data_IF_463845195338
#
_entry.id   IF_463845195338
#
_cell.length_a   1.000
_cell.length_b   1.000
_cell.length_c   1.000
_cell.angle_alpha   90.00
_cell.angle_beta   90.00
_cell.angle_gamma   90.00
#
_symmetry.space_group_name_H-M   'P 1'
#
loop_
_entity.id
_entity.type
_entity.pdbx_description
1 polymer ?
#
# COMPACT_ATOMS: atom_id res chain seq x y z
N UNK A 1 7.50 -14.62 2.85
CA UNK A 1 6.11 -14.64 3.95
C UNK A 1 4.96 -14.31 3.27
N UNK A 2 3.61 -15.10 3.69
CA UNK A 2 2.75 -14.91 2.71
C UNK A 2 1.42 -14.62 4.04
N UNK A 3 0.42 -13.36 4.07
CA UNK A 3 -0.09 -12.97 4.41
C UNK A 3 -1.21 -14.06 4.70
N UNK A 4 -1.73 -14.79 5.40
CA UNK A 4 -2.91 -15.93 5.31
C UNK A 4 -4.22 -14.30 5.70
N UNK A 5 -4.71 -14.48 4.56
CA UNK A 5 -5.87 -13.18 4.66
C UNK A 5 -6.89 -14.25 5.29
N UNK A 6 -7.19 -15.41 4.86
CA UNK A 6 -8.10 -16.35 4.96
C UNK A 6 -8.60 -16.44 7.03
N UNK A 7 -7.16 -16.14 7.82
CA UNK A 7 -7.23 -16.64 8.97
C UNK A 7 -7.00 -14.82 9.81
N UNK A 8 -7.12 -13.90 9.30
CA UNK A 8 -7.37 -12.98 10.11
C UNK A 8 -8.87 -12.59 10.75
N UNK A 9 -8.76 -11.81 11.81
CA UNK A 9 -10.06 -11.73 12.35
C UNK A 9 -10.76 -10.28 11.49
N UNK A 10 -11.86 -10.27 11.83
CA UNK A 10 -12.56 -9.22 10.90
C UNK A 10 -12.06 -7.81 11.18
N UNK A 11 -11.47 -7.34 12.45
CA UNK A 11 -10.91 -6.07 12.71
C UNK A 11 -9.26 -5.77 11.96
N UNK A 12 -9.00 -6.92 11.56
CA UNK A 12 -7.18 -7.47 11.25
C UNK A 12 -6.32 -6.96 12.44
N UNK A 13 -6.95 -7.06 13.88
CA UNK A 13 -6.38 -7.50 15.15
C UNK A 13 -5.91 -9.40 14.86
N UNK A 14 -4.76 -9.38 15.30
CA UNK A 14 -3.66 -9.18 16.47
C UNK A 14 -2.65 -8.77 15.30
N UNK A 15 -2.67 -8.94 14.03
CA UNK A 15 -1.66 -9.13 12.76
C UNK A 15 -1.11 -7.61 12.10
N UNK A 16 -2.35 -6.74 12.41
CA UNK A 16 -2.24 -5.28 11.88
C UNK A 16 -2.45 -3.93 12.87
N UNK A 17 -2.06 -2.86 12.51
CA UNK A 17 -2.03 -1.47 13.43
C UNK A 17 -2.38 -0.79 12.65
N UNK A 18 -4.05 -0.16 12.97
CA UNK A 18 -4.33 1.16 11.60
C UNK A 18 -3.88 2.52 11.92
N UNK A 19 -3.18 3.30 11.06
CA UNK A 19 -2.50 4.50 11.57
C UNK A 19 -2.98 5.21 10.08
N UNK A 20 -2.79 6.50 10.26
CA UNK A 20 -3.29 7.66 9.44
C UNK A 20 -1.89 8.46 9.47
N UNK A 21 -1.77 8.78 8.19
CA UNK A 21 -1.34 10.59 7.56
C UNK A 21 -1.95 11.04 7.05
N UNK A 22 -1.97 12.57 7.75
CA UNK A 22 -2.25 13.99 7.49
C UNK A 22 -3.89 13.97 7.97
N UNK A 23 -5.18 14.64 7.40
CA UNK A 23 -6.27 14.91 8.30
C UNK A 23 -7.42 13.89 7.90
N UNK A 24 -8.00 14.46 8.39
CA UNK A 24 -9.61 14.00 8.48
C UNK A 24 -9.62 13.17 9.46
N UNK A 25 -10.76 12.00 9.38
CA UNK A 25 -11.45 11.02 10.23
C UNK A 25 -10.32 9.47 10.36
N UNK A 26 -10.19 8.66 11.30
CA UNK A 26 -9.28 7.51 11.25
C UNK A 26 -9.36 7.04 10.13
N UNK A 27 -8.39 5.78 10.06
CA UNK A 27 -8.27 4.64 9.37
C UNK A 27 -9.55 3.65 9.89
N UNK A 28 -9.88 2.96 8.68
CA UNK A 28 -10.86 1.82 8.87
C UNK A 28 -10.81 1.14 8.01
N UNK A 29 -10.01 0.33 8.17
CA UNK A 29 -9.35 -1.28 7.79
C UNK A 29 -10.48 -1.99 8.23
N UNK A 30 -11.06 -3.21 7.62
CA UNK A 30 -11.77 -4.32 7.84
C UNK A 30 -11.51 -4.85 6.46
N UNK A 31 -11.66 -6.49 7.09
CA UNK A 31 -11.72 -7.61 6.23
C UNK A 31 -13.41 -7.75 5.46
N UNK A 32 -13.07 -7.73 4.44
CA UNK A 32 -14.39 -7.42 3.40
C UNK A 32 -14.88 -9.06 2.64
N UNK A 33 -16.05 -9.25 2.22
CA UNK A 33 -16.29 -10.19 1.63
C UNK A 33 -15.80 -9.80 -0.18
N UNK A 34 -15.04 -10.69 -0.89
CA UNK A 34 -15.10 -10.42 -2.38
C UNK A 34 -15.20 -11.76 -3.18
N UNK A 35 -16.05 -11.98 -4.15
CA UNK A 35 -16.32 -13.32 -4.26
C UNK A 35 -14.72 -13.80 -5.61
N UNK A 36 -14.42 -12.22 -6.19
CA UNK A 36 -13.63 -12.37 -7.38
C UNK A 36 -11.97 -12.63 -6.00
N UNK A 37 -12.16 -12.66 -4.44
CA UNK A 37 -10.93 -12.32 -4.49
C UNK A 37 -10.21 -13.86 -3.79
N UNK A 38 -8.66 -14.07 -3.95
CA UNK A 38 -8.02 -15.16 -3.47
C UNK A 38 -8.67 -15.69 -2.51
N UNK A 39 -9.30 -16.64 -2.00
CA UNK A 39 -10.13 -16.76 -0.66
C UNK A 39 -11.26 -16.31 -0.52
N UNK A 40 -12.36 -15.50 -1.17
CA UNK A 40 -13.19 -14.98 -1.27
C UNK A 40 -13.24 -13.97 -0.31
N UNK A 41 -12.09 -13.13 0.54
CA UNK A 41 -11.83 -12.42 1.76
C UNK A 41 -11.10 -11.14 0.69
N UNK A 42 -10.91 -9.89 1.29
CA UNK A 42 -10.06 -9.42 0.98
C UNK A 42 -9.80 -8.09 2.10
N UNK A 43 -8.58 -7.90 2.55
CA UNK A 43 -8.27 -6.66 3.34
C UNK A 43 -8.90 -5.35 2.17
N UNK A 44 -9.71 -4.00 3.14
CA UNK A 44 -10.09 -3.12 2.98
C UNK A 44 -10.10 -1.38 3.62
N UNK A 45 -9.58 -0.50 3.20
CA UNK A 45 -10.11 0.50 4.27
C UNK A 45 -11.51 0.87 3.58
N UNK A 46 -12.33 1.04 4.91
CA UNK A 46 -14.39 1.14 4.20
C UNK A 46 -14.47 2.48 4.75
N UNK A 47 -13.43 3.51 5.47
CA UNK A 47 -14.18 4.54 5.20
C UNK A 47 -14.32 5.63 4.41
N UNK A 48 -15.38 6.17 3.74
CA UNK A 48 -16.01 7.36 3.07
C UNK A 48 -15.24 8.49 2.89
N UNK A 49 -14.12 8.95 4.20
CA UNK A 49 -13.69 10.26 4.45
C UNK A 49 -12.89 10.97 3.40
N UNK A 50 -13.93 11.78 2.46
CA UNK A 50 -13.39 12.56 1.61
C UNK A 50 -12.19 13.72 1.44
N UNK A 51 -11.22 13.57 2.73
CA UNK A 51 -10.21 14.64 3.21
C UNK A 51 -9.02 13.94 2.58
N UNK A 52 -8.99 15.09 1.09
CA UNK A 52 -7.95 14.97 0.36
C UNK A 52 -6.71 14.54 1.07
N UNK A 53 -6.25 15.35 1.97
CA UNK A 53 -4.71 14.90 2.51
C UNK A 53 -4.60 14.23 3.88
N UNK A 54 -5.48 12.59 3.14
CA UNK A 54 -5.48 11.99 4.77
C UNK A 54 -5.24 10.39 3.75
N UNK A 55 -4.07 9.63 4.65
CA UNK A 55 -3.94 8.38 4.08
C UNK A 55 -3.57 7.40 5.13
N UNK A 56 -4.52 6.63 4.66
CA UNK A 56 -5.02 5.57 5.80
C UNK A 56 -3.96 4.23 5.48
N UNK A 57 -3.27 3.89 6.71
CA UNK A 57 -2.16 2.73 6.46
C UNK A 57 -2.93 1.42 7.42
N UNK A 58 -2.28 0.42 6.98
CA UNK A 58 -2.59 -0.87 8.03
C UNK A 58 -1.42 -1.60 7.70
N UNK A 59 -0.58 -1.53 8.96
CA UNK A 59 0.45 -1.66 9.44
C UNK A 59 1.17 -3.05 9.57
N UNK A 60 1.35 -3.92 8.83
CA UNK A 60 1.44 -5.34 9.05
C UNK A 60 2.65 -5.72 10.53
N UNK A 61 1.90 -5.87 11.33
CA UNK A 61 2.93 -6.16 12.57
C UNK A 61 4.04 -6.69 12.76
N UNK A 62 3.74 -7.82 12.30
CA UNK A 62 4.54 -9.72 12.83
C UNK A 62 5.92 -9.31 11.78
N UNK A 63 6.41 -8.41 10.65
CA UNK A 63 7.55 -8.10 9.97
C UNK A 63 8.39 -7.05 10.35
N UNK A 64 9.23 -6.67 9.95
CA UNK A 64 10.16 -5.32 9.99
C UNK A 64 11.54 -5.55 9.47
N UNK A 65 11.92 -5.03 8.20
CA UNK A 65 13.15 -5.34 7.39
C UNK A 65 13.75 -4.12 6.70
N UNK A 66 14.43 -4.11 6.08
CA UNK A 66 15.37 -2.90 5.27
C UNK A 66 14.93 -3.70 3.76
N UNK A 67 15.74 -4.61 3.62
CA UNK A 67 15.95 -5.21 2.06
C UNK A 67 15.11 -5.96 2.11
N UNK A 68 14.11 -5.83 1.42
CA UNK A 68 12.91 -6.62 0.88
C UNK A 68 12.32 -6.32 0.06
N UNK A 69 11.51 -7.60 -1.09
CA UNK A 69 10.44 -7.27 -2.15
C UNK A 69 9.00 -7.40 -1.58
N UNK A 70 8.46 -6.41 -1.69
CA UNK A 70 6.45 -6.86 -1.31
C UNK A 70 6.08 -7.08 -2.78
N UNK A 71 5.28 -7.57 -2.67
CA UNK A 71 3.98 -7.73 -3.49
C UNK A 71 2.81 -7.93 -3.09
N UNK A 72 1.66 -7.10 -3.59
CA UNK A 72 0.31 -6.55 -3.31
C UNK A 72 -0.72 -7.16 -4.72
N UNK A 73 -1.31 -7.82 -4.54
CA UNK A 73 -2.55 -7.96 -5.52
C UNK A 73 -3.87 -7.28 -4.93
N UNK A 74 -4.27 -6.34 -5.64
CA UNK A 74 -5.21 -5.48 -5.49
C UNK A 74 -6.03 -5.02 -6.56
N UNK A 75 -7.45 -4.51 -6.10
CA UNK A 75 -8.34 -4.01 -7.00
C UNK A 75 -9.05 -2.86 -6.27
N UNK A 76 -8.90 -1.53 -7.42
CA UNK A 76 -9.37 -0.56 -7.11
C UNK A 76 -10.90 -0.60 -6.88
N UNK A 77 -11.93 -0.46 -6.08
CA UNK A 77 -13.04 -0.67 -6.32
C UNK A 77 -13.68 0.64 -6.12
N UNK A 78 -13.92 1.66 -5.36
CA UNK A 78 -14.67 3.00 -5.25
C UNK A 78 -13.49 4.12 -5.05
N UNK A 79 -14.09 5.18 -4.95
CA UNK A 79 -13.53 6.92 -4.66
C UNK A 79 -14.18 7.56 -6.12
N UNK A 80 -14.06 8.50 -5.15
CA UNK A 80 -14.42 9.71 -5.39
C UNK A 80 -13.42 10.95 -5.71
N UNK A 81 -12.67 11.57 -4.81
CA UNK A 81 -11.87 12.07 -4.55
C UNK A 81 -10.41 11.63 -5.34
N UNK A 82 -10.48 9.63 -4.87
CA UNK A 82 -9.03 9.31 -5.50
C UNK A 82 -9.57 8.19 -5.38
N UNK A 83 -8.78 7.06 -6.10
CA UNK A 83 -8.94 5.93 -6.35
C UNK A 83 -7.60 4.94 -6.58
N UNK A 84 -7.01 5.04 -5.29
CA UNK A 84 -5.43 4.60 -5.00
C UNK A 84 -5.43 3.70 -4.30
N UNK A 85 -4.82 2.67 -4.28
CA UNK A 85 -4.28 1.92 -3.43
C UNK A 85 -2.27 1.41 -3.36
N UNK A 86 -1.79 1.12 -2.60
CA UNK A 86 -0.41 0.64 -2.63
C UNK A 86 0.51 -0.04 -1.51
N UNK A 87 1.62 0.12 -1.23
CA UNK A 87 2.60 -0.24 0.00
C UNK A 87 3.13 0.34 0.56
N UNK A 88 3.20 0.57 1.90
CA UNK A 88 4.14 1.50 2.03
C UNK A 88 5.39 0.47 2.89
N UNK A 89 6.74 0.82 2.82
CA UNK A 89 8.00 0.39 3.59
C UNK A 89 8.77 1.07 4.13
N UNK A 90 9.57 0.31 4.60
CA UNK A 90 10.30 1.06 5.83
C UNK A 90 9.56 2.30 7.04
N UNK A 91 8.00 1.72 6.82
CA UNK A 91 7.73 2.53 7.96
C UNK A 91 7.99 2.53 9.67
N UNK A 92 8.26 3.86 9.85
CA UNK A 92 8.89 4.04 11.17
C UNK A 92 7.95 4.76 11.73
N UNK A 93 7.19 5.93 11.22
CA UNK A 93 5.83 6.82 12.48
C UNK A 93 4.90 6.60 11.03
N UNK A 94 3.68 7.08 12.03
CA UNK A 94 2.04 7.34 10.62
C UNK A 94 3.08 8.07 9.42
N UNK A 95 4.00 8.90 9.74
CA UNK A 95 4.62 10.36 8.86
C UNK A 95 5.35 10.20 8.71
N UNK A 96 6.33 9.04 8.45
CA UNK A 96 7.49 8.84 7.91
C UNK A 96 7.95 7.54 7.42
N UNK A 97 7.77 7.19 5.78
CA UNK A 97 7.55 5.73 5.19
C UNK A 97 8.04 6.22 3.70
N UNK A 98 8.32 5.35 2.80
CA UNK A 98 8.39 5.28 1.38
C UNK A 98 6.75 4.62 1.28
N UNK A 99 6.17 4.87 -0.02
CA UNK A 99 4.85 4.63 -1.04
C UNK A 99 4.78 4.64 -2.03
N UNK A 100 4.86 2.80 -2.45
CA UNK A 100 4.56 3.01 -3.64
C UNK A 100 2.69 3.08 -3.89
N UNK A 101 2.29 3.01 -4.59
CA UNK A 101 1.00 3.45 -5.07
C UNK A 101 0.41 3.68 -6.63
N UNK A 102 -0.93 2.63 -6.88
CA UNK A 102 -1.19 2.89 -8.13
C UNK A 102 -2.95 3.79 -7.93
N UNK A 103 -3.09 4.22 -8.99
CA UNK A 103 -4.32 4.96 -9.16
C UNK A 103 -5.23 4.74 -10.15
N UNK A 104 -6.52 4.33 -9.80
CA UNK A 104 -7.47 4.19 -11.16
C UNK A 104 -8.37 5.43 -11.87
N UNK A 105 -8.17 6.44 -11.23
CA UNK A 105 -8.81 7.58 -11.43
C UNK A 105 -7.59 9.00 -12.44
N UNK A 106 -5.94 8.23 -12.33
CA UNK A 106 -5.24 9.19 -12.13
C UNK A 106 -4.47 8.52 -13.84
N UNK A 107 -4.55 7.11 -13.74
CA UNK A 107 -3.97 5.65 -14.76
C UNK A 107 -2.54 6.30 -14.54
N UNK A 108 -2.03 5.60 -13.16
CA UNK A 108 -0.53 5.96 -13.34
C UNK A 108 -0.45 5.04 -11.95
N UNK A 109 1.18 4.97 -12.15
CA UNK A 109 1.82 4.73 -11.01
C UNK A 109 2.98 5.63 -9.86
N UNK A 110 2.81 5.70 -8.86
CA UNK A 110 3.81 6.87 -8.27
C UNK A 110 4.46 6.45 -7.24
N UNK A 111 6.00 6.68 -7.14
CA UNK A 111 6.22 6.53 -5.90
C UNK A 111 6.95 7.61 -4.90
N UNK A 112 6.97 7.74 -3.87
CA UNK A 112 6.83 8.25 -2.44
C UNK A 112 7.91 8.86 -1.79
N UNK A 113 8.55 9.33 -1.40
CA UNK A 113 8.94 9.82 0.25
C UNK A 113 8.03 10.55 1.39
N UNK A 114 8.06 9.77 2.18
CA UNK A 114 6.60 10.64 2.87
C UNK A 114 7.37 11.06 4.83
N UNK A 115 7.90 12.37 4.54
CA UNK A 115 8.80 12.61 5.82
C UNK A 115 8.19 14.26 6.72
N UNK A 116 7.74 13.70 7.70
CA UNK A 116 6.91 14.48 8.70
C UNK A 116 5.25 14.78 8.18
N UNK A 117 5.00 13.64 7.85
CA UNK A 117 3.45 13.63 6.99
C UNK A 117 3.57 14.40 5.50
N UNK A 118 4.65 15.22 4.61
CA UNK A 118 4.78 15.74 4.09
C UNK A 118 5.12 14.15 2.67
N UNK A 119 4.46 14.98 1.75
CA UNK A 119 5.01 13.51 0.50
C UNK A 119 5.96 14.26 -0.53
N UNK A 120 6.69 14.03 -0.99
CA UNK A 120 7.53 14.31 -2.26
C UNK A 120 7.67 13.18 -3.19
N UNK A 121 7.25 13.30 -4.70
CA UNK A 121 7.53 12.62 -5.31
C UNK A 121 9.03 12.00 -6.01
N UNK A 122 9.54 10.70 -5.90
CA UNK A 122 10.45 9.93 -6.58
C UNK A 122 10.81 9.56 -7.60
N UNK A 123 9.84 9.10 -8.19
CA UNK A 123 9.60 8.78 -9.51
C UNK A 123 8.02 7.95 -9.42
N UNK A 124 7.91 7.48 -11.12
CA UNK A 124 6.56 7.20 -11.34
C UNK A 124 6.31 6.91 -13.19
N UNK A 125 5.14 5.98 -13.64
CA UNK A 125 4.97 6.25 -14.80
C UNK A 125 3.29 5.85 -14.94
N UNK A 126 3.12 6.68 -16.26
CA UNK A 126 2.01 7.00 -16.59
C UNK A 126 1.33 5.52 -16.99
N UNK A 127 0.41 4.93 -16.37
CA UNK A 127 0.33 3.15 -17.29
C UNK A 127 -2.00 2.75 -16.81
N UNK A 128 -2.02 2.29 -17.43
CA UNK A 128 -3.84 2.51 -17.59
C UNK A 128 -3.74 1.57 -16.21
N UNK A 129 -4.57 1.99 -14.86
CA UNK A 129 -4.85 1.09 -13.81
C UNK A 129 -6.69 0.93 -13.85
N UNK A 130 -6.89 -0.19 -14.25
CA UNK A 130 -8.72 -0.47 -14.69
C UNK A 130 -9.26 -0.92 -13.46
N UNK A 131 -10.08 0.10 -12.89
CA UNK A 131 -11.02 -0.09 -12.00
C UNK A 131 -12.29 -1.31 -11.88
N UNK A 132 -12.01 -1.93 -10.43
CA UNK A 132 -13.09 -3.52 -10.81
C UNK A 132 -12.19 -4.50 -11.04
N UNK A 133 -10.79 -4.50 -11.43
CA UNK A 133 -9.62 -5.45 -12.25
C UNK A 133 -8.81 -5.47 -11.04
N UNK A 134 -8.47 -6.94 -10.69
CA UNK A 134 -7.40 -7.29 -10.04
C UNK A 134 -5.64 -6.82 -10.87
N UNK A 135 -4.98 -6.05 -10.25
CA UNK A 135 -3.39 -5.99 -10.40
C UNK A 135 -2.71 -6.69 -9.55
N UNK A 136 -1.20 -6.83 -9.98
CA UNK A 136 -0.23 -6.51 -8.77
C UNK A 136 0.74 -5.28 -8.99
N UNK A 137 0.94 -4.87 -7.94
CA UNK A 137 2.27 -3.99 -7.52
C UNK A 137 3.10 -4.75 -6.58
N UNK A 138 4.48 -4.11 -7.29
CA UNK A 138 5.70 -5.01 -6.30
C UNK A 138 6.29 -4.13 -5.92
N UNK A 139 7.21 -3.98 -5.16
CA UNK A 139 8.12 -2.78 -4.97
C UNK A 139 9.49 -3.85 -4.39
N UNK A 140 10.53 -3.48 -4.89
CA UNK A 140 11.82 -4.06 -4.50
C UNK A 140 12.79 -3.05 -3.97
N UNK A 141 12.90 -3.17 -2.48
CA UNK A 141 14.15 -2.25 -1.72
C UNK A 141 15.24 -2.82 -1.52
N UNK A 142 16.74 -2.71 -2.01
CA UNK A 142 17.60 -2.85 -2.06
C UNK A 142 18.62 -1.78 -1.63
N UNK A 143 19.04 -1.66 -0.40
CA UNK A 143 19.97 -0.24 0.01
C UNK A 143 19.11 1.07 -0.13
N UNK A 144 19.69 1.88 -1.34
CA UNK A 144 18.48 2.78 -1.82
C UNK A 144 18.36 3.03 -2.95
N UNK A 145 18.65 1.81 -3.46
CA UNK A 145 17.82 1.43 -5.19
C UNK A 145 16.07 0.99 -4.64
N UNK A 146 15.10 1.42 -4.96
CA UNK A 146 13.94 1.39 -5.11
C UNK A 146 13.73 0.50 -6.43
N UNK A 147 12.27 -0.80 -7.30
CA UNK A 147 12.88 -1.20 -8.23
C UNK A 147 11.08 -1.10 -8.28
N UNK A 148 10.23 -0.79 -9.00
CA UNK A 148 9.00 -0.96 -9.16
C UNK A 148 8.30 -1.89 -10.63
N UNK A 149 7.40 -2.46 -10.15
CA UNK A 149 6.63 -3.51 -11.36
C UNK A 149 5.19 -3.04 -10.91
N UNK A 150 4.38 -3.03 -11.94
CA UNK A 150 3.31 -3.33 -12.21
C UNK A 150 2.39 -4.62 -12.86
N UNK A 151 1.91 -5.28 -13.14
CA UNK A 151 1.58 -6.44 -13.36
C UNK A 151 2.70 -7.21 -14.29
N UNK A 152 3.36 -7.62 -13.06
CA UNK A 152 4.43 -8.49 -13.60
C UNK A 152 5.78 -7.63 -14.42
N UNK A 153 5.52 -6.37 -15.10
CA UNK A 153 6.37 -5.25 -15.69
C UNK A 153 7.15 -4.38 -14.89
N UNK A 154 8.44 -4.41 -15.32
CA UNK A 154 9.30 -3.11 -15.04
C UNK A 154 8.43 -1.67 -15.13
N UNK A 155 8.35 -0.73 -14.43
CA UNK A 155 8.55 0.30 -14.33
C UNK A 155 9.11 1.32 -14.35
N UNK A 156 9.68 1.64 -13.51
CA UNK A 156 10.90 2.52 -13.47
C UNK A 156 11.83 2.25 -11.79
N UNK A 157 12.85 2.36 -11.63
CA UNK A 157 13.75 2.63 -10.86
C UNK A 157 13.63 3.60 -9.79
N UNK A 158 13.84 3.99 -8.66
CA UNK A 158 13.85 5.48 -8.09
C UNK A 158 15.26 4.89 -7.24
N UNK A 159 16.46 6.36 -6.62
CA UNK A 159 16.79 6.16 -5.59
C UNK A 159 16.74 7.27 -4.21
N UNK A 160 17.08 6.76 -3.15
CA UNK A 160 16.94 7.74 -2.03
C UNK A 160 17.29 7.28 -0.73
N UNK A 161 17.90 7.64 0.00
CA UNK A 161 18.56 7.29 1.08
C UNK A 161 18.17 7.92 2.89
N UNK A 162 16.97 8.71 2.36
CA UNK A 162 16.27 9.50 3.76
C UNK A 162 15.81 8.05 4.93
N UNK A 163 15.15 7.13 4.38
CA UNK A 163 14.91 5.99 5.60
C UNK A 163 15.91 4.93 5.55
N UNK A 164 17.09 5.01 5.73
CA UNK A 164 18.50 3.93 5.75
C UNK A 164 18.36 2.62 6.68
N UNK A 165 17.30 2.54 7.49
CA UNK A 165 17.50 1.92 8.64
C UNK A 165 15.81 0.73 8.18
N UNK A 166 15.76 -0.59 9.08
CA UNK A 166 14.53 -1.05 8.63
C UNK A 166 13.41 -0.22 9.38
N UNK A 167 12.43 -0.87 9.12
CA UNK A 167 11.01 -0.57 8.91
C UNK A 167 9.90 -1.31 8.56
N UNK A 168 8.72 -1.22 9.07
CA UNK A 168 7.33 -1.62 9.04
C UNK A 168 7.23 -1.91 7.42
N UNK A 169 6.16 -3.14 7.14
CA UNK A 169 5.55 -2.91 5.76
C UNK A 169 3.53 -2.42 6.11
N UNK A 170 3.53 -1.98 5.29
CA UNK A 170 1.91 -1.67 5.55
C UNK A 170 1.15 -1.57 4.12
N UNK A 171 0.17 -1.54 3.98
CA UNK A 171 -1.05 -1.25 3.23
C UNK A 171 -1.64 -0.13 3.11
N UNK A 172 -1.43 0.89 2.01
CA UNK A 172 -2.00 2.17 1.60
C UNK A 172 -2.99 3.00 1.04
N UNK A 173 -3.89 3.45 1.22
CA UNK A 173 -4.76 4.00 0.26
C UNK A 173 -4.88 5.59 0.77
N UNK A 174 -5.69 6.64 -0.15
CA UNK A 174 -5.80 8.16 -0.03
C UNK A 174 -7.41 8.01 0.14
N UNK A 175 -7.90 9.21 1.06
CA UNK A 175 -8.88 9.86 0.66
C UNK A 175 -10.08 8.86 1.33
N UNK A 176 -10.97 8.85 -0.01
CA UNK A 176 -12.09 8.00 0.05
C UNK A 176 -12.22 6.70 -0.90
N UNK A 177 -10.50 6.44 -1.05
CA UNK A 177 -10.04 5.21 -1.86
C UNK A 177 -11.18 3.97 -0.94
N UNK A 178 -11.62 3.35 -1.75
CA UNK A 178 -11.97 1.61 -1.38
C UNK A 178 -11.03 1.09 -2.70
N UNK A 179 -9.84 0.06 -1.92
CA UNK A 179 -9.01 -0.59 -2.46
C UNK A 179 -9.33 -2.18 -2.06
N UNK A 180 -9.44 -3.30 -2.43
CA UNK A 180 -9.31 -4.05 -2.21
C UNK A 180 -7.97 -5.07 -2.61
N UNK A 181 -7.58 -5.90 -1.40
CA UNK A 181 -5.80 -6.37 -1.53
C UNK A 181 -6.01 -7.48 -0.81
N UNK A 182 -5.94 -8.95 -1.68
CA UNK A 182 -6.29 -10.41 -1.29
C UNK A 182 -4.74 -10.56 -1.14
N UNK A 183 -3.74 -10.25 -1.68
CA UNK A 183 -2.50 -11.23 -1.05
C UNK A 183 -1.51 -10.06 -0.98
N UNK A 184 -0.83 -10.57 -0.04
CA UNK A 184 0.50 -9.67 0.27
C UNK A 184 1.73 -10.86 0.61
N UNK A 185 2.87 -10.45 -0.15
CA UNK A 185 3.48 -11.68 -0.36
C UNK A 185 4.69 -10.74 0.44
N UNK A 186 5.45 -10.74 1.03
CA UNK A 186 7.01 -10.05 1.79
C UNK A 186 8.53 -10.91 1.28
N UNK A 187 9.72 -10.89 0.90
CA UNK A 187 10.48 -11.54 0.68
C UNK A 187 11.53 -10.47 1.31
N UNK A 188 12.19 -11.04 2.33
CA UNK A 188 13.48 -10.34 3.01
C UNK A 188 14.27 -11.01 2.06
N UNK A 189 15.43 -9.67 1.83
CA UNK A 189 16.29 -9.88 0.80
C UNK A 189 17.58 -9.92 1.83
N UNK A 190 18.81 -10.51 2.16
CA UNK A 190 19.89 -11.00 2.42
C UNK A 190 20.85 -10.11 2.22
#
# INVERSE_FOLDING_TARGET
MTVDIGQLAPNLEPEFTQWRTGDGGAAEWSLVADASAAGGRAIAQVSNDKTNYRFPLAIYKPFSGKDLEVLVRFKPVTGTVDQAGGIAVRVITPDDYYVLRANALEDNVRFYRVVKGQREQLGGADVKVAPNVWHTLALKAEGDRFSISYDGKMLFTAEDNTFAGPGKVALWTKADSVTHFDTIAITPLD
#
